data_IF_915772578784
#
_entry.id   IF_915772578784
#
_cell.length_a   1.000
_cell.length_b   1.000
_cell.length_c   1.000
_cell.angle_alpha   90.00
_cell.angle_beta   90.00
_cell.angle_gamma   90.00
#
_symmetry.space_group_name_H-M   'P 1'
#
loop_
_entity.id
_entity.type
_entity.pdbx_description
1 polymer ?
#
# COMPACT_ATOMS: atom_id res chain seq x y z
N UNK A 1 24.29 30.19 33.39
CA UNK A 1 23.84 31.37 32.34
C UNK A 1 22.48 30.54 32.19
N UNK A 2 21.57 31.38 32.57
CA UNK A 2 20.14 31.01 32.13
C UNK A 2 20.07 31.30 30.91
N UNK A 3 19.57 29.97 30.24
CA UNK A 3 19.09 30.33 28.62
C UNK A 3 18.27 31.16 28.40
N UNK A 4 18.28 32.15 27.55
CA UNK A 4 16.89 32.71 27.85
C UNK A 4 16.09 31.85 25.75
N UNK A 5 15.13 31.08 26.34
CA UNK A 5 14.58 31.41 24.80
C UNK A 5 13.63 32.05 24.19
N UNK A 6 14.59 32.69 23.35
CA UNK A 6 13.16 33.94 22.13
C UNK A 6 12.83 32.50 21.54
N UNK A 7 11.32 32.84 21.91
CA UNK A 7 10.60 32.28 20.51
C UNK A 7 10.21 33.42 19.59
N UNK A 8 10.71 33.21 18.39
CA UNK A 8 9.96 34.17 17.25
C UNK A 8 8.75 33.94 17.17
N UNK A 9 7.58 34.21 16.95
CA UNK A 9 6.16 33.65 16.31
C UNK A 9 6.73 34.78 15.31
N UNK A 10 6.95 33.94 13.68
CA UNK A 10 6.93 34.14 12.68
C UNK A 10 5.41 34.28 12.00
N UNK A 11 4.38 35.33 12.40
CA UNK A 11 3.41 35.25 11.66
C UNK A 11 3.69 35.51 10.50
N UNK A 12 3.19 34.12 9.96
CA UNK A 12 2.93 33.53 7.90
C UNK A 12 1.57 34.79 8.18
N UNK A 13 1.85 35.63 7.67
CA UNK A 13 0.80 36.66 6.94
C UNK A 13 0.25 35.56 5.49
N UNK A 14 -0.96 34.57 5.91
CA UNK A 14 -1.38 33.73 4.56
C UNK A 14 -2.25 34.47 3.64
N UNK A 15 -1.38 34.41 2.63
CA UNK A 15 -1.94 35.60 1.01
C UNK A 15 -3.34 35.41 0.75
N UNK A 16 -3.85 36.64 0.53
CA UNK A 16 -4.98 36.89 0.49
C UNK A 16 -5.59 36.17 -1.10
N UNK A 17 -6.76 35.06 -1.09
CA UNK A 17 -7.42 34.68 -2.18
C UNK A 17 -7.79 35.51 -3.02
N UNK A 18 -7.38 35.15 -4.42
CA UNK A 18 -7.61 35.75 -5.77
C UNK A 18 -9.07 35.97 -5.79
N UNK A 19 -9.59 35.95 -5.72
CA UNK A 19 -11.28 36.27 -5.36
C UNK A 19 -11.59 37.31 -4.03
N UNK A 20 -10.40 37.65 -2.99
CA UNK A 20 -10.62 38.60 -2.41
C UNK A 20 -10.32 39.95 -2.63
N UNK A 21 -9.58 40.04 -3.84
CA UNK A 21 -8.48 41.04 -4.83
C UNK A 21 -9.74 42.65 -4.16
N UNK A 22 -9.48 43.62 -3.97
CA UNK A 22 -10.29 44.60 -3.99
C UNK A 22 -9.33 45.96 -4.43
N UNK A 23 -10.20 47.24 -4.84
CA UNK A 23 -9.54 48.23 -5.77
C UNK A 23 -9.70 49.18 -4.03
N UNK A 24 -8.83 50.17 -3.26
CA UNK A 24 -9.48 50.64 -2.17
C UNK A 24 -9.58 52.15 -2.52
N UNK A 25 -10.84 52.85 -1.85
CA UNK A 25 -10.71 54.14 -2.32
C UNK A 25 -10.64 54.96 -1.43
N UNK A 26 -10.95 56.12 -1.39
CA UNK A 26 -11.21 57.33 -0.66
C UNK A 26 -12.36 57.09 0.13
N UNK A 27 -13.27 56.01 -0.43
CA UNK A 27 -14.59 56.16 0.57
C UNK A 27 -14.60 54.75 1.08
N UNK A 28 -14.87 54.54 2.69
CA UNK A 28 -15.24 53.25 3.58
C UNK A 28 -15.94 53.44 4.92
N UNK A 29 -16.16 52.52 5.21
CA UNK A 29 -16.33 51.98 6.34
C UNK A 29 -15.96 50.48 7.44
N UNK A 30 -15.61 51.12 8.19
CA UNK A 30 -15.06 49.33 9.10
C UNK A 30 -16.25 48.83 9.40
N UNK A 31 -16.45 47.53 9.03
CA UNK A 31 -17.21 46.21 9.74
C UNK A 31 -16.21 45.23 10.85
N UNK A 32 -16.77 45.29 11.78
CA UNK A 32 -16.27 43.77 12.76
C UNK A 32 -17.41 43.34 13.28
N UNK A 33 -17.23 42.11 13.73
CA UNK A 33 -17.55 40.66 13.93
C UNK A 33 -16.64 39.57 14.66
N UNK A 34 -17.57 38.59 14.80
CA UNK A 34 -16.82 37.18 15.06
C UNK A 34 -17.29 36.08 14.49
N UNK A 35 -16.55 35.70 13.55
CA UNK A 35 -16.43 34.70 12.36
C UNK A 35 -17.03 33.00 13.08
N UNK A 36 -17.95 32.20 12.32
CA UNK A 36 -18.27 31.08 12.62
C UNK A 36 -17.72 30.33 11.19
N UNK A 37 -17.65 29.07 11.50
CA UNK A 37 -17.91 28.09 10.67
C UNK A 37 -18.22 27.05 10.93
N UNK A 38 -19.84 26.96 10.65
CA UNK A 38 -20.29 25.55 10.94
C UNK A 38 -20.63 25.58 12.63
N UNK A 39 -20.69 26.83 13.12
CA UNK A 39 -20.95 27.35 14.40
C UNK A 39 -19.91 27.41 15.51
N UNK A 40 -18.28 26.51 14.61
CA UNK A 40 -17.30 26.32 15.39
C UNK A 40 -16.60 27.44 15.09
N UNK A 41 -15.54 28.19 15.82
CA UNK A 41 -14.54 29.46 15.40
C UNK A 41 -13.33 28.80 14.43
N UNK A 42 -14.04 30.12 13.63
CA UNK A 42 -12.70 30.02 12.28
C UNK A 42 -11.54 30.58 12.66
N UNK A 43 -10.17 30.24 11.50
CA UNK A 43 -9.16 29.79 11.93
C UNK A 43 -8.40 30.82 12.02
N UNK A 44 -7.23 31.95 12.78
CA UNK A 44 -6.49 33.31 12.17
C UNK A 44 -6.40 33.17 10.90
N UNK A 45 -6.02 31.88 10.27
CA UNK A 45 -5.06 32.01 9.02
C UNK A 45 -6.06 32.08 8.19
N UNK A 46 -7.47 32.31 8.27
CA UNK A 46 -8.57 32.67 7.16
C UNK A 46 -8.62 33.93 6.46
N UNK A 47 -9.42 33.83 5.83
CA UNK A 47 -9.75 35.58 5.59
C UNK A 47 -11.59 35.92 5.63
N UNK A 48 -12.00 36.63 5.39
CA UNK A 48 -13.06 37.42 5.23
C UNK A 48 -13.22 38.72 4.38
N UNK A 49 -14.30 38.83 3.17
CA UNK A 49 -14.58 39.61 2.37
C UNK A 49 -16.00 39.64 2.16
N UNK A 50 -16.61 40.90 2.20
CA UNK A 50 -17.45 41.83 1.48
C UNK A 50 -17.62 42.06 0.01
N UNK A 51 -18.74 41.54 -0.61
CA UNK A 51 -18.77 41.38 -2.26
C UNK A 51 -20.24 42.90 -1.99
N UNK A 52 -19.90 43.55 -3.07
CA UNK A 52 -21.04 44.07 -3.82
C UNK A 52 -22.13 43.28 -4.43
N UNK A 53 -23.35 43.90 -4.69
CA UNK A 53 -24.45 43.37 -5.55
C UNK A 53 -24.18 42.77 -7.07
N UNK A 54 -23.07 43.55 -7.30
CA UNK A 54 -22.46 42.78 -8.76
C UNK A 54 -21.35 41.42 -8.42
N UNK A 55 -21.70 41.23 -7.07
CA UNK A 55 -20.15 40.42 -6.74
C UNK A 55 -18.91 41.33 -6.74
N UNK A 56 -18.51 42.43 -7.25
CA UNK A 56 -17.01 42.41 -6.80
C UNK A 56 -16.67 42.43 -5.37
N UNK A 57 -15.06 42.19 -5.09
CA UNK A 57 -15.19 42.47 -3.73
C UNK A 57 -14.89 43.56 -3.44
N UNK A 58 -15.55 44.41 -2.44
CA UNK A 58 -15.54 45.86 -1.57
C UNK A 58 -14.55 45.86 -0.63
N UNK A 59 -13.90 44.80 0.15
CA UNK A 59 -13.00 44.88 1.09
C UNK A 59 -12.93 43.54 1.57
N UNK A 60 -11.51 43.36 2.03
CA UNK A 60 -11.18 41.88 2.67
C UNK A 60 -9.81 42.43 4.11
N UNK A 61 -10.16 41.48 4.62
CA UNK A 61 -9.14 41.19 5.78
C UNK A 61 -8.94 39.90 6.62
N UNK A 62 -7.62 39.54 6.84
CA UNK A 62 -7.27 38.07 7.61
C UNK A 62 -7.78 38.23 8.72
N UNK A 63 -7.85 37.32 9.27
CA UNK A 63 -8.69 36.78 10.97
C UNK A 63 -7.65 37.17 11.49
N UNK A 64 -8.06 37.50 12.87
CA UNK A 64 -7.20 38.02 13.83
C UNK A 64 -7.39 37.40 15.28
N UNK A 65 -6.68 36.64 15.79
CA UNK A 65 -6.83 35.95 17.13
C UNK A 65 -6.56 37.29 18.21
N UNK A 66 -7.55 37.51 19.00
CA UNK A 66 -7.62 38.78 20.01
C UNK A 66 -8.72 38.19 21.43
N UNK A 67 -8.26 38.61 21.97
CA UNK A 67 -9.12 38.73 23.52
C UNK A 67 -9.18 37.22 23.87
N UNK A 68 -9.06 35.74 23.52
CA UNK A 68 -9.75 34.85 23.73
C UNK A 68 -10.14 34.11 22.49
N UNK A 69 -10.75 35.18 21.23
CA UNK A 69 -11.61 34.29 20.53
C UNK A 69 -11.16 34.97 18.82
N UNK A 70 -11.63 34.72 17.93
CA UNK A 70 -11.22 34.95 16.33
C UNK A 70 -12.24 36.11 16.09
N UNK A 71 -11.61 37.31 15.43
CA UNK A 71 -12.79 38.54 15.13
C UNK A 71 -11.77 38.81 13.61
N UNK A 72 -12.68 39.43 12.63
CA UNK A 72 -12.27 40.08 12.01
C UNK A 72 -12.61 42.24 12.33
N UNK A 73 -11.78 42.99 11.52
CA UNK A 73 -12.23 44.48 11.39
C UNK A 73 -11.07 44.64 10.10
N UNK A 74 -12.08 44.99 9.02
CA UNK A 74 -11.76 45.11 7.89
C UNK A 74 -12.15 46.49 7.25
N UNK A 75 -11.82 47.14 6.68
CA UNK A 75 -12.62 48.59 5.54
C UNK A 75 -13.07 47.56 4.20
N UNK A 76 -14.63 48.17 4.36
CA UNK A 76 -15.58 48.00 2.81
C UNK A 76 -15.35 49.16 2.31
N UNK A 77 -14.93 49.54 1.07
CA UNK A 77 -14.96 50.67 0.22
C UNK A 77 -16.09 50.84 -0.51
N UNK A 78 -16.39 52.09 -0.68
CA UNK A 78 -17.53 52.64 -1.48
C UNK A 78 -16.74 52.77 -3.11
N UNK A 79 -17.94 53.09 -4.02
CA UNK A 79 -17.41 53.49 -5.57
C UNK A 79 -16.74 54.89 -5.54
N UNK A 80 -15.54 54.75 -6.28
CA UNK A 80 -15.03 55.80 -6.92
C UNK A 80 -15.68 57.22 -7.75
N UNK A 81 -16.46 57.58 -7.43
CA UNK A 81 -17.22 58.76 -8.03
C UNK A 81 -16.68 59.27 -9.42
N UNK A 82 -15.30 59.42 -10.14
CA UNK A 82 -14.56 59.68 -10.89
C UNK A 82 -14.49 58.45 -12.01
N UNK A 83 -14.72 57.02 -11.87
CA UNK A 83 -14.66 55.95 -12.23
C UNK A 83 -15.77 55.35 -12.41
N UNK A 84 -16.65 55.87 -13.05
CA UNK A 84 -18.30 55.64 -12.79
C UNK A 84 -18.85 54.43 -13.85
N UNK A 85 -17.45 54.09 -14.44
CA UNK A 85 -17.75 52.58 -15.59
C UNK A 85 -16.93 51.78 -14.76
N UNK A 86 -16.65 51.87 -13.51
CA UNK A 86 -15.26 50.59 -12.76
C UNK A 86 -16.87 50.60 -11.68
N UNK A 87 -16.70 49.54 -11.60
CA UNK A 87 -17.25 49.27 -10.03
C UNK A 87 -16.28 48.44 -8.87
N UNK A 88 -16.12 49.58 -8.14
CA UNK A 88 -15.00 49.58 -7.35
C UNK A 88 -15.12 49.04 -5.66
N UNK A 89 -16.57 49.03 -5.20
CA UNK A 89 -17.13 48.49 -4.08
C UNK A 89 -18.80 49.31 -4.04
N UNK A 90 -18.82 49.83 -2.27
CA UNK A 90 -20.44 49.72 -2.48
C UNK A 90 -20.98 51.21 -2.81
N UNK A 91 -22.02 51.26 -2.89
CA UNK A 91 -23.08 52.55 -2.84
C UNK A 91 -23.77 52.46 -1.76
N UNK A 92 -24.75 53.82 -1.35
CA UNK A 92 -25.54 53.92 -0.27
C UNK A 92 -26.51 53.18 -0.57
N UNK A 93 -27.18 52.92 -1.50
CA UNK A 93 -28.23 51.83 -1.71
C UNK A 93 -28.15 50.53 -1.96
N UNK A 94 -26.76 49.66 -1.74
CA UNK A 94 -26.75 48.40 -1.94
C UNK A 94 -26.68 47.66 -1.28
N UNK A 95 -26.82 46.20 -0.99
CA UNK A 95 -26.71 45.50 0.19
C UNK A 95 -25.15 44.80 -0.10
N UNK A 96 -24.34 44.39 0.80
CA UNK A 96 -23.21 43.23 0.49
C UNK A 96 -23.83 42.12 0.54
N UNK A 97 -22.92 41.06 0.46
CA UNK A 97 -22.86 39.51 1.02
C UNK A 97 -21.31 39.79 1.92
N UNK A 98 -20.93 38.64 2.67
CA UNK A 98 -20.06 38.41 3.25
C UNK A 98 -19.65 36.98 2.59
N UNK A 99 -18.35 36.54 2.63
CA UNK A 99 -17.94 35.70 2.27
C UNK A 99 -16.68 35.35 3.21
N UNK A 100 -16.05 34.24 3.66
CA UNK A 100 -15.03 33.31 4.24
C UNK A 100 -14.47 32.60 3.22
N UNK A 101 -13.46 32.79 3.51
CA UNK A 101 -11.97 32.00 2.88
C UNK A 101 -11.69 31.01 3.87
N UNK A 102 -12.00 29.87 3.80
CA UNK A 102 -10.99 28.90 4.60
C UNK A 102 -9.85 28.44 4.22
N UNK A 103 -8.31 28.73 4.71
CA UNK A 103 -7.16 28.29 4.21
C UNK A 103 -6.94 27.21 4.31
N UNK A 104 -7.38 26.20 5.24
CA UNK A 104 -6.81 24.83 5.47
C UNK A 104 -8.03 24.07 4.31
N UNK A 105 -8.91 24.28 3.83
CA UNK A 105 -9.58 23.43 2.84
C UNK A 105 -9.82 24.10 1.29
N UNK A 106 -9.39 25.67 1.38
CA UNK A 106 -9.09 26.45 -0.19
C UNK A 106 -10.35 26.86 -0.39
N UNK A 107 -11.35 27.07 0.57
CA UNK A 107 -12.74 26.89 -0.11
C UNK A 107 -13.47 28.62 0.76
N UNK A 108 -14.27 28.87 -0.30
CA UNK A 108 -14.84 29.97 0.07
C UNK A 108 -16.36 29.70 0.25
N UNK A 109 -16.39 30.40 1.59
CA UNK A 109 -18.19 29.92 1.99
C UNK A 109 -18.75 31.43 2.48
N UNK A 110 -20.14 31.37 1.74
CA UNK A 110 -20.88 32.63 1.77
C UNK A 110 -21.62 32.31 2.91
N UNK A 111 -22.02 33.65 3.62
CA UNK A 111 -22.83 34.12 5.04
C UNK A 111 -24.45 33.40 4.72
N UNK A 112 -24.89 32.59 5.33
CA UNK A 112 -26.03 32.11 4.83
C UNK A 112 -27.28 31.96 6.52
N UNK A 113 -27.84 32.03 6.18
CA UNK A 113 -29.09 32.16 7.12
C UNK A 113 -29.20 30.53 7.71
N UNK A 114 -30.25 30.09 8.67
CA UNK A 114 -30.31 28.98 9.36
C UNK A 114 -31.25 28.07 7.97
N UNK A 115 -32.13 28.30 6.63
CA UNK A 115 -32.45 28.35 5.66
C UNK A 115 -31.38 28.15 4.68
N UNK A 116 -30.10 28.14 4.77
CA UNK A 116 -29.19 28.02 3.58
C UNK A 116 -29.38 29.37 2.50
N UNK A 117 -30.27 30.42 2.59
CA UNK A 117 -30.00 31.55 1.94
C UNK A 117 -29.11 32.42 1.86
N UNK A 118 -28.53 33.50 1.23
CA UNK A 118 -27.59 34.38 1.37
C UNK A 118 -28.05 35.50 2.28
N UNK A 119 -27.15 36.12 2.72
CA UNK A 119 -27.71 37.40 3.95
C UNK A 119 -27.13 38.32 3.26
N UNK A 120 -28.07 39.27 2.89
CA UNK A 120 -27.62 40.86 2.56
C UNK A 120 -27.95 41.54 3.68
N UNK A 121 -26.72 42.34 3.98
CA UNK A 121 -26.07 43.19 4.96
C UNK A 121 -26.34 44.75 4.06
N UNK A 122 -27.36 45.86 5.07
CA UNK A 122 -28.00 46.40 4.33
C UNK A 122 -27.25 47.93 5.35
N UNK A 123 -27.07 49.08 4.82
CA UNK A 123 -27.18 50.56 5.70
C UNK A 123 -25.50 50.57 5.69
N UNK A 124 -24.65 49.97 4.23
CA UNK A 124 -23.20 50.82 3.85
C UNK A 124 -23.24 52.05 3.98
N UNK A 125 -22.08 52.28 4.72
CA UNK A 125 -21.93 54.42 4.22
C UNK A 125 -20.80 54.58 4.25
N UNK A 126 -20.16 55.54 3.86
CA UNK A 126 -18.94 56.21 3.88
C UNK A 126 -18.80 56.80 5.03
N UNK A 127 -18.06 56.26 6.24
CA UNK A 127 -17.90 56.76 7.59
C UNK A 127 -16.43 57.48 7.78
N UNK A 128 -15.64 57.73 6.70
CA UNK A 128 -14.57 58.20 7.09
C UNK A 128 -13.39 56.62 7.27
N UNK A 129 -13.49 55.51 7.13
CA UNK A 129 -12.91 54.97 7.82
C UNK A 129 -13.20 54.00 9.66
N UNK A 130 -14.33 54.45 10.26
CA UNK A 130 -14.61 54.31 11.36
C UNK A 130 -15.91 53.34 11.18
N UNK A 131 -15.98 52.79 12.35
CA UNK A 131 -17.02 51.64 12.42
C UNK A 131 -18.36 52.03 12.03
N UNK A 132 -19.12 51.68 10.70
CA UNK A 132 -20.54 51.42 10.71
C UNK A 132 -21.42 51.39 11.51
N UNK A 133 -22.57 51.77 11.93
CA UNK A 133 -23.65 51.60 12.87
C UNK A 133 -24.15 50.80 12.47
N UNK A 134 -24.23 49.47 13.30
CA UNK A 134 -25.09 47.85 13.33
C UNK A 134 -23.81 47.31 12.80
N UNK A 135 -22.29 47.51 12.33
CA UNK A 135 -21.39 46.84 12.26
C UNK A 135 -20.36 47.10 13.04
N UNK A 136 -20.84 47.62 14.17
CA UNK A 136 -19.63 48.23 15.08
C UNK A 136 -19.26 47.35 16.55
N UNK A 137 -19.76 45.89 16.59
CA UNK A 137 -20.10 45.40 17.70
C UNK A 137 -19.44 44.37 17.43
N UNK A 138 -17.33 43.76 17.63
CA UNK A 138 -16.97 42.71 17.65
C UNK A 138 -17.18 41.61 18.05
N UNK A 139 -18.09 41.31 18.86
CA UNK A 139 -18.52 40.14 18.84
C UNK A 139 -19.81 39.72 18.71
N UNK A 140 -20.57 40.61 17.65
CA UNK A 140 -21.20 39.74 17.05
C UNK A 140 -20.97 38.90 16.08
N UNK A 141 -21.50 37.45 16.24
CA UNK A 141 -21.61 36.66 15.62
C UNK A 141 -22.01 36.43 13.86
N UNK A 142 -20.86 36.00 13.32
CA UNK A 142 -21.41 35.75 11.52
C UNK A 142 -21.35 34.48 11.13
N UNK A 143 -22.21 33.49 10.85
CA UNK A 143 -21.78 32.26 10.83
C UNK A 143 -21.79 31.98 9.12
N UNK A 144 -20.69 31.43 8.58
CA UNK A 144 -20.47 30.60 6.95
C UNK A 144 -21.05 29.34 7.39
N UNK A 145 -21.82 28.71 6.92
CA UNK A 145 -22.32 27.46 7.15
C UNK A 145 -22.09 26.71 5.84
N UNK A 146 -21.01 25.70 5.51
CA UNK A 146 -20.58 24.55 4.56
C UNK A 146 -22.29 23.60 4.57
N UNK A 147 -22.50 23.31 3.58
CA UNK A 147 -23.47 22.47 3.25
C UNK A 147 -22.69 21.10 2.92
N UNK A 148 -21.78 20.45 3.87
CA UNK A 148 -21.26 18.92 3.66
C UNK A 148 -22.12 17.91 3.40
N UNK A 149 -21.39 17.33 2.57
CA UNK A 149 -22.01 15.96 2.78
C UNK A 149 -20.91 14.61 2.99
N UNK A 150 -21.35 13.43 4.02
CA UNK A 150 -20.20 12.81 4.36
C UNK A 150 -19.49 12.27 3.25
N UNK A 151 -18.69 12.16 3.17
CA UNK A 151 -17.88 11.20 1.59
C UNK A 151 -18.21 9.87 1.91
N UNK A 152 -18.05 9.01 0.75
CA UNK A 152 -18.34 7.58 0.45
C UNK A 152 -17.44 6.89 -0.30
N UNK A 153 -16.92 5.98 0.56
CA UNK A 153 -16.13 4.69 -0.01
C UNK A 153 -16.48 3.74 -1.11
N UNK A 154 -16.21 3.55 -2.07
CA UNK A 154 -16.82 3.07 -2.76
C UNK A 154 -16.06 1.28 -3.23
N UNK A 155 -14.90 1.73 -2.48
CA UNK A 155 -13.98 0.50 -3.49
C UNK A 155 -12.27 0.89 -2.99
N UNK A 156 -11.66 -0.14 -3.11
CA UNK A 156 -9.99 0.11 -3.44
C UNK A 156 -9.49 -1.13 -4.09
N UNK A 157 -8.70 -0.31 -5.43
CA UNK A 157 -8.02 -1.15 -6.02
C UNK A 157 -7.05 -1.23 -5.80
N UNK A 158 -5.72 -2.27 -5.87
CA UNK A 158 -4.52 -2.38 -5.20
C UNK A 158 -4.25 -3.71 -6.18
N UNK A 159 -2.95 -3.33 -7.07
CA UNK A 159 -2.22 -4.27 -7.45
C UNK A 159 -2.09 -6.08 -6.28
N UNK A 160 -1.57 -6.88 -7.51
CA UNK A 160 -1.38 -7.96 -5.94
C UNK A 160 -0.16 -7.61 -4.61
N UNK A 161 -0.41 -7.95 -3.60
CA UNK A 161 0.19 -8.15 -2.34
C UNK A 161 1.34 -9.35 -2.64
N UNK A 162 2.33 -9.64 -1.88
CA UNK A 162 3.15 -10.36 -1.15
C UNK A 162 3.60 -10.64 -0.15
N UNK A 163 3.90 -11.24 0.04
CA UNK A 163 4.27 -11.50 1.95
C UNK A 163 6.17 -10.95 2.25
N UNK A 164 6.79 -10.74 3.14
CA UNK A 164 7.94 -9.74 3.69
C UNK A 164 7.70 -8.15 2.67
N UNK A 165 6.50 -8.04 1.75
CA UNK A 165 6.60 -6.69 1.15
C UNK A 165 5.43 -5.69 1.15
N UNK A 166 6.26 -4.94 2.20
CA UNK A 166 5.35 -3.48 3.04
C UNK A 166 4.92 -2.88 1.88
N UNK A 167 3.36 -2.55 2.11
CA UNK A 167 2.90 -1.30 0.96
C UNK A 167 2.24 -0.51 1.59
N UNK A 168 2.31 0.57 0.39
CA UNK A 168 1.31 1.60 1.09
C UNK A 168 -0.03 1.68 0.66
N UNK A 169 -1.27 2.37 1.06
CA UNK A 169 -2.41 2.73 0.52
C UNK A 169 -2.67 4.31 0.84
N UNK A 170 -3.08 4.84 -0.45
CA UNK A 170 -3.41 6.40 -1.04
C UNK A 170 -4.27 6.37 -0.95
N UNK A 171 -4.91 7.38 -1.13
CA UNK A 171 -6.02 8.12 -1.75
C UNK A 171 -6.36 7.68 -3.25
N UNK A 172 -5.18 7.87 -3.88
CA UNK A 172 -5.44 7.00 -5.62
C UNK A 172 -5.74 6.18 -5.54
N UNK A 173 -5.84 5.44 -4.65
CA UNK A 173 -6.39 3.54 -4.64
C UNK A 173 -7.36 3.50 -4.28
N UNK A 174 -7.96 4.39 -3.83
CA UNK A 174 -9.76 4.44 -3.55
C UNK A 174 -10.57 4.92 -4.59
N UNK A 175 -11.54 4.38 -4.53
CA UNK A 175 -12.67 4.82 -5.41
C UNK A 175 -13.93 5.52 -4.12
N UNK A 176 -13.95 6.69 -4.06
CA UNK A 176 -14.72 7.39 -2.99
C UNK A 176 -16.02 8.16 -4.10
N UNK A 177 -16.81 8.83 -3.35
CA UNK A 177 -18.02 10.06 -4.16
C UNK A 177 -18.20 11.34 -2.82
N UNK A 178 -18.14 12.09 -3.08
CA UNK A 178 -18.23 13.32 -2.72
C UNK A 178 -19.26 14.48 -3.52
N UNK A 179 -20.45 14.76 -3.05
CA UNK A 179 -21.00 15.61 -3.65
C UNK A 179 -21.46 16.83 -2.85
N UNK A 180 -20.86 17.26 -2.37
CA UNK A 180 -20.88 18.91 -1.32
C UNK A 180 -20.22 20.31 -1.61
N UNK A 181 -19.45 19.78 -2.75
CA UNK A 181 -18.69 20.87 -3.85
C UNK A 181 -17.46 21.49 -2.43
N UNK A 182 -17.34 20.96 -1.65
CA UNK A 182 -15.63 21.29 -0.84
C UNK A 182 -14.42 20.24 -1.90
N UNK A 183 -13.34 20.97 -2.03
CA UNK A 183 -12.59 20.41 -2.48
C UNK A 183 -12.03 19.08 -2.56
N UNK A 184 -12.23 18.09 -3.41
CA UNK A 184 -11.36 16.87 -2.58
C UNK A 184 -9.50 16.72 -3.06
N UNK A 185 -9.17 17.96 -3.14
CA UNK A 185 -7.79 17.89 -3.19
C UNK A 185 -7.14 18.10 -1.80
N UNK A 186 -7.72 18.31 -0.72
CA UNK A 186 -8.10 17.85 0.47
C UNK A 186 -8.05 17.07 1.46
N UNK A 187 -8.71 15.97 0.64
CA UNK A 187 -9.00 14.72 1.21
C UNK A 187 -7.98 13.81 2.03
N UNK A 188 -8.05 13.57 3.11
CA UNK A 188 -7.13 12.87 4.31
C UNK A 188 -7.13 11.58 4.08
N UNK A 189 -6.89 10.82 4.31
CA UNK A 189 -7.14 9.24 4.46
C UNK A 189 -6.13 8.83 5.67
N UNK A 190 -6.98 7.58 6.79
CA UNK A 190 -6.48 7.51 7.79
C UNK A 190 -7.01 6.00 7.53
N UNK A 191 -5.90 5.17 7.76
CA UNK A 191 -6.04 3.34 7.97
C UNK A 191 -6.13 3.05 9.18
N UNK A 192 -6.87 1.98 9.66
CA UNK A 192 -7.00 1.61 10.82
C UNK A 192 -7.24 -0.33 10.68
N UNK A 193 -6.74 -0.39 11.86
CA UNK A 193 -6.82 -2.26 12.03
C UNK A 193 -8.50 -2.77 12.13
N UNK A 194 -8.28 -4.68 11.99
CA UNK A 194 -9.61 -4.65 11.89
C UNK A 194 -10.19 -4.28 13.39
N UNK A 195 -9.21 -4.18 14.35
CA UNK A 195 -10.15 -3.57 15.86
C UNK A 195 -10.39 -2.20 16.19
N UNK A 196 -10.41 -1.22 14.95
CA UNK A 196 -10.43 0.06 14.60
C UNK A 196 -9.13 1.12 15.49
N UNK A 197 -8.24 0.05 15.36
CA UNK A 197 -7.18 1.09 15.42
C UNK A 197 -5.97 1.99 14.88
N UNK A 198 -6.08 2.71 14.67
CA UNK A 198 -5.73 4.13 13.46
C UNK A 198 -3.88 3.74 14.12
N UNK A 199 -3.13 3.03 14.35
CA UNK A 199 -1.57 2.54 14.32
C UNK A 199 -0.61 3.92 15.28
N UNK A 200 -1.50 4.94 16.32
CA UNK A 200 -1.38 5.64 17.59
C UNK A 200 -1.32 4.91 18.66
N UNK A 201 -2.20 3.59 18.83
CA UNK A 201 -1.96 2.81 19.89
C UNK A 201 -1.52 1.51 18.77
N UNK A 202 -0.42 1.02 19.90
CA UNK A 202 0.26 -0.11 19.40
C UNK A 202 -0.46 -1.23 19.50
N UNK A 203 -0.90 -1.73 18.21
CA UNK A 203 -1.44 -2.37 17.70
C UNK A 203 -1.09 -3.89 18.44
N UNK A 204 -1.98 -4.74 19.38
CA UNK A 204 -1.46 -5.88 19.55
C UNK A 204 -1.36 -6.91 18.46
N UNK A 205 -0.54 -7.47 19.09
CA UNK A 205 0.99 -8.60 18.12
C UNK A 205 -0.56 -9.80 17.03
N UNK A 206 -1.71 -9.35 17.06
CA UNK A 206 -3.01 -10.26 16.65
C UNK A 206 -3.33 -10.14 15.37
N UNK A 207 -3.20 -9.40 14.72
CA UNK A 207 -3.63 -9.12 13.24
C UNK A 207 -2.58 -9.23 11.85
N UNK A 208 -1.44 -9.84 12.12
CA UNK A 208 -0.70 -10.31 11.19
C UNK A 208 0.07 -9.40 10.30
N UNK A 209 -0.75 -7.83 10.51
CA UNK A 209 0.43 -6.96 10.19
C UNK A 209 0.47 -5.45 11.35
N UNK A 210 1.27 -4.66 10.93
CA UNK A 210 0.54 -2.98 11.95
C UNK A 210 0.76 -2.16 10.83
N UNK A 211 0.37 -0.83 11.42
CA UNK A 211 -0.10 0.65 10.48
C UNK A 211 0.28 1.26 10.76
N UNK A 212 1.03 1.85 10.44
CA UNK A 212 1.78 3.33 10.27
C UNK A 212 1.43 4.41 9.28
N UNK A 213 0.81 4.94 9.81
CA UNK A 213 0.23 6.28 8.81
C UNK A 213 -0.23 5.27 7.68
N UNK A 214 0.07 6.03 6.22
CA UNK A 214 -0.60 5.12 5.26
C UNK A 214 0.17 3.79 4.28
N UNK A 215 1.38 3.20 5.54
CA UNK A 215 1.93 2.26 5.29
C UNK A 215 1.31 0.99 5.81
N UNK A 216 1.55 -0.34 5.57
CA UNK A 216 1.06 -1.53 5.82
C UNK A 216 2.62 -2.22 5.87
N UNK A 217 2.85 -2.84 7.17
CA UNK A 217 3.60 -3.69 7.52
C UNK A 217 3.22 -4.63 7.58
N UNK A 218 3.50 -5.66 6.84
CA UNK A 218 3.21 -7.18 7.25
C UNK A 218 4.31 -8.04 8.39
N UNK A 219 3.72 -9.14 9.03
CA UNK A 219 4.61 -9.99 9.75
C UNK A 219 5.23 -10.29 8.94
N UNK A 220 6.81 -10.91 9.65
CA UNK A 220 7.57 -11.68 8.45
C UNK A 220 6.86 -13.19 8.55
N UNK A 221 7.07 -13.47 7.03
CA UNK A 221 6.53 -14.81 6.29
C UNK A 221 4.62 -15.06 6.42
N UNK A 222 3.62 -13.97 6.39
CA UNK A 222 2.61 -14.21 6.60
C UNK A 222 2.27 -13.97 4.96
N UNK A 223 1.39 -15.14 4.66
CA UNK A 223 0.73 -15.26 3.46
C UNK A 223 -0.91 -15.53 4.06
N UNK A 224 -1.92 -15.14 3.47
CA UNK A 224 -3.43 -15.28 3.52
C UNK A 224 -4.34 -13.67 3.55
N UNK A 225 -5.27 -13.82 4.23
CA UNK A 225 -6.25 -12.43 3.92
C UNK A 225 -6.27 -11.48 4.77
N UNK A 226 -5.85 -10.27 4.92
CA UNK A 226 -5.76 -9.07 6.45
C UNK A 226 -7.30 -8.56 5.39
N UNK A 227 -7.42 -7.88 7.07
CA UNK A 227 -8.93 -7.14 6.57
C UNK A 227 -8.23 -5.54 7.29
N UNK A 228 -8.16 -4.75 6.50
CA UNK A 228 -7.65 -3.32 6.78
C UNK A 228 -9.01 -2.01 6.97
N UNK A 229 -9.20 -1.56 7.52
CA UNK A 229 -10.17 -0.14 7.30
C UNK A 229 -9.73 0.66 7.01
N UNK A 230 -10.66 1.82 6.51
CA UNK A 230 -10.50 3.39 5.85
C UNK A 230 -12.03 4.23 6.39
N UNK A 231 -11.43 5.41 6.41
CA UNK A 231 -12.04 6.47 6.58
C UNK A 231 -11.13 7.39 5.90
N UNK A 232 -11.64 8.17 4.69
CA UNK A 232 -11.83 9.54 4.14
C UNK A 232 -12.10 10.77 4.75
N UNK A 233 -11.73 11.93 4.88
CA UNK A 233 -12.03 12.90 5.82
C UNK A 233 -11.74 14.33 4.84
N UNK A 234 -12.66 15.19 4.97
CA UNK A 234 -12.66 16.34 3.44
C UNK A 234 -12.47 17.56 4.18
N UNK A 235 -12.02 17.62 5.70
CA UNK A 235 -11.91 18.41 6.39
C UNK A 235 -13.20 19.33 7.56
N UNK A 236 -14.30 18.78 6.94
CA UNK A 236 -15.39 19.05 7.60
C UNK A 236 -16.30 17.68 8.15
N UNK A 237 -16.31 17.09 7.71
CA UNK A 237 -16.88 15.51 7.69
C UNK A 237 -15.73 13.99 7.59
N UNK A 238 -16.58 13.27 7.89
CA UNK A 238 -15.62 12.24 7.37
C UNK A 238 -16.44 10.85 7.35
N UNK A 239 -16.39 9.76 6.52
CA UNK A 239 -16.71 8.68 5.64
C UNK A 239 -17.00 7.66 6.87
N UNK A 240 -17.99 7.17 6.23
CA UNK A 240 -17.96 5.39 7.47
C UNK A 240 -16.98 4.86 7.23
N UNK A 241 -16.20 3.86 7.97
CA UNK A 241 -15.42 3.45 7.86
C UNK A 241 -15.83 1.93 6.78
N UNK A 242 -14.61 1.71 5.93
CA UNK A 242 -15.09 0.86 4.82
C UNK A 242 -13.51 0.06 5.03
N UNK A 243 -14.38 -1.45 5.55
CA UNK A 243 -13.55 -2.33 5.52
C UNK A 243 -12.83 -3.23 3.89
N UNK A 244 -11.67 -3.66 3.92
CA UNK A 244 -11.49 -4.10 2.95
C UNK A 244 -10.51 -5.43 3.05
N UNK A 245 -11.13 -6.49 2.57
CA UNK A 245 -9.97 -7.72 2.05
C UNK A 245 -9.05 -7.72 1.15
N UNK A 246 -7.87 -7.76 1.98
CA UNK A 246 -6.79 -8.24 0.83
C UNK A 246 -5.85 -9.37 1.12
N UNK A 247 -5.55 -10.00 -0.30
CA UNK A 247 -5.44 -11.32 0.05
C UNK A 247 -3.59 -10.98 -0.53
N UNK A 248 -2.53 -11.29 0.73
CA UNK A 248 -1.58 -11.44 0.70
C UNK A 248 -0.77 -12.89 -0.07
N UNK A 249 -0.23 -12.69 -1.24
CA UNK A 249 0.66 -14.66 -1.54
C UNK A 249 1.59 -14.33 -0.93
N UNK A 250 1.89 -15.73 -0.93
CA UNK A 250 3.21 -16.19 -0.60
C UNK A 250 4.76 -15.96 -1.50
N UNK A 251 5.77 -15.88 -0.85
CA UNK A 251 6.77 -15.77 -2.17
C UNK A 251 7.71 -17.00 -1.75
N UNK A 252 8.08 -17.88 -2.73
CA UNK A 252 8.81 -19.05 -2.44
C UNK A 252 10.03 -18.60 -1.43
N UNK A 253 10.02 -19.28 -0.45
CA UNK A 253 11.16 -19.19 0.73
C UNK A 253 12.38 -20.45 0.45
N UNK A 254 13.35 -20.24 0.96
CA UNK A 254 14.01 -21.43 0.98
C UNK A 254 13.98 -22.37 2.08
N UNK A 255 13.60 -23.65 2.01
CA UNK A 255 13.58 -24.46 3.40
C UNK A 255 14.39 -24.33 4.39
N UNK A 256 13.99 -24.92 5.32
CA UNK A 256 15.45 -24.58 6.36
C UNK A 256 15.34 -25.93 7.21
N UNK A 257 16.79 -26.54 8.00
CA UNK A 257 16.25 -27.01 8.96
C UNK A 257 16.22 -27.22 10.41
N UNK A 258 15.09 -26.86 10.95
CA UNK A 258 14.89 -26.36 12.38
C UNK A 258 15.58 -27.16 13.53
N UNK A 259 15.79 -28.65 13.47
CA UNK A 259 16.07 -29.85 14.11
C UNK A 259 16.94 -30.98 13.22
N UNK A 260 17.25 -31.93 14.42
CA UNK A 260 17.94 -32.84 13.73
C UNK A 260 17.33 -33.97 14.63
N UNK A 261 16.30 -34.86 14.22
CA UNK A 261 15.83 -36.13 14.85
C UNK A 261 17.09 -37.13 14.92
N UNK A 262 18.54 -37.11 14.30
CA UNK A 262 19.27 -37.84 14.99
C UNK A 262 20.12 -37.16 15.82
N UNK A 263 19.98 -38.43 16.45
CA UNK A 263 21.31 -38.58 17.69
C UNK A 263 22.34 -38.66 17.68
N UNK A 264 23.48 -38.61 18.35
CA UNK A 264 25.04 -39.19 18.07
C UNK A 264 25.28 -40.44 18.00
N UNK A 265 25.28 -40.72 16.63
CA UNK A 265 25.85 -42.31 16.17
C UNK A 265 27.06 -42.71 16.82
N UNK A 266 27.68 -43.95 17.01
CA UNK A 266 28.82 -44.68 17.00
C UNK A 266 28.68 -45.68 15.69
N UNK A 267 29.42 -45.86 14.67
CA UNK A 267 29.65 -46.25 13.92
C UNK A 267 31.05 -47.14 13.89
N UNK A 268 30.98 -48.52 13.17
CA UNK A 268 32.27 -49.38 13.04
C UNK A 268 33.01 -48.58 11.91
N UNK A 269 34.64 -48.58 12.33
CA UNK A 269 35.20 -48.36 11.13
C UNK A 269 34.72 -49.32 10.12
N UNK A 270 35.12 -48.58 8.66
CA UNK A 270 34.55 -49.34 7.37
C UNK A 270 33.34 -49.63 7.48
N UNK A 271 32.66 -49.20 8.43
CA UNK A 271 31.22 -49.23 7.79
C UNK A 271 30.47 -48.01 7.46
N UNK A 272 29.32 -47.57 6.41
CA UNK A 272 28.55 -46.36 5.89
C UNK A 272 27.30 -46.37 7.36
N UNK A 273 27.19 -45.41 7.24
CA UNK A 273 25.91 -44.80 8.08
C UNK A 273 25.01 -44.29 6.72
N UNK A 274 23.91 -44.04 6.59
CA UNK A 274 22.74 -43.42 5.87
C UNK A 274 22.66 -42.18 6.30
N UNK A 275 22.33 -41.49 6.50
CA UNK A 275 21.28 -39.74 6.69
C UNK A 275 20.27 -39.25 5.96
N UNK A 276 19.18 -39.76 6.02
CA UNK A 276 18.21 -39.76 5.26
C UNK A 276 17.52 -38.18 5.24
N UNK A 277 16.86 -37.28 4.75
CA UNK A 277 15.99 -36.36 4.89
C UNK A 277 14.85 -36.34 6.41
N UNK A 278 14.60 -37.55 6.48
CA UNK A 278 13.03 -38.04 7.41
C UNK A 278 14.55 -37.60 8.92
N UNK A 279 15.51 -37.98 9.23
CA UNK A 279 16.54 -37.53 10.10
C UNK A 279 16.80 -35.84 10.64
N UNK A 280 15.76 -35.28 9.70
CA UNK A 280 15.61 -33.49 9.70
C UNK A 280 14.48 -33.06 9.89
N UNK A 281 14.04 -32.13 10.59
CA UNK A 281 12.92 -31.24 11.02
C UNK A 281 12.94 -30.41 9.85
N UNK A 282 12.26 -29.92 8.99
CA UNK A 282 12.62 -29.54 8.27
C UNK A 282 11.39 -28.53 7.82
N UNK A 283 11.14 -27.20 7.79
CA UNK A 283 10.24 -26.13 7.80
C UNK A 283 10.25 -25.34 6.29
N UNK A 284 9.49 -25.53 5.64
CA UNK A 284 8.89 -24.62 4.36
C UNK A 284 7.81 -23.65 4.84
N UNK A 285 8.15 -22.36 4.97
CA UNK A 285 7.41 -21.86 5.24
C UNK A 285 6.01 -21.36 4.36
N UNK A 286 5.85 -21.54 3.21
CA UNK A 286 4.77 -21.41 2.17
C UNK A 286 4.70 -22.45 1.49
N UNK A 287 5.51 -23.58 1.72
CA UNK A 287 5.53 -24.79 0.84
C UNK A 287 4.60 -26.10 1.00
N UNK A 288 3.29 -25.79 -0.06
CA UNK A 288 1.77 -26.23 0.06
C UNK A 288 2.26 -27.45 -1.06
N UNK A 289 3.59 -28.13 -1.53
CA UNK A 289 4.34 -28.56 -2.56
C UNK A 289 4.90 -30.05 -1.29
N UNK A 290 4.58 -31.04 -0.97
CA UNK A 290 5.26 -32.15 -0.40
C UNK A 290 7.13 -31.80 -1.21
N UNK A 291 7.67 -31.80 -0.03
CA UNK A 291 9.14 -32.33 -0.50
C UNK A 291 9.15 -34.03 -1.37
N UNK A 292 9.23 -33.50 -2.68
CA UNK A 292 8.81 -34.38 -3.38
C UNK A 292 10.61 -35.09 -3.17
N UNK A 293 10.39 -36.39 -2.11
CA UNK A 293 11.43 -36.96 -2.11
C UNK A 293 10.94 -37.80 -3.70
N UNK A 294 11.93 -37.36 -4.43
CA UNK A 294 11.95 -38.26 -6.00
C UNK A 294 12.04 -39.72 -5.48
N UNK A 295 10.93 -40.36 -6.33
CA UNK A 295 10.56 -41.47 -5.15
C UNK A 295 11.65 -42.69 -5.61
N UNK A 296 11.94 -42.15 -7.26
CA UNK A 296 13.87 -42.54 -7.49
C UNK A 296 14.66 -41.64 -7.32
N UNK A 297 15.93 -42.25 -6.71
CA UNK A 297 17.12 -41.11 -6.70
C UNK A 297 18.26 -41.37 -7.37
N UNK A 298 18.96 -41.20 -7.71
CA UNK A 298 20.67 -41.32 -8.85
C UNK A 298 21.52 -41.69 -7.25
N UNK A 299 21.71 -43.28 -7.07
CA UNK A 299 22.58 -43.40 -5.95
C UNK A 299 24.20 -43.37 -5.71
N UNK A 300 24.22 -44.31 -7.41
CA UNK A 300 25.84 -44.33 -7.74
C UNK A 300 25.80 -43.23 -8.87
N UNK A 301 26.70 -43.26 -9.61
CA UNK A 301 26.94 -42.74 -10.98
C UNK A 301 28.91 -43.33 -11.31
N UNK A 302 29.19 -43.58 -12.29
CA UNK A 302 30.63 -43.50 -13.20
C UNK A 302 30.66 -43.00 -14.71
N UNK A 303 31.37 -42.13 -14.66
CA UNK A 303 31.26 -41.70 -16.14
C UNK A 303 32.66 -41.60 -16.78
N UNK A 304 33.69 -42.52 -15.99
CA UNK A 304 35.30 -42.66 -16.41
C UNK A 304 35.40 -44.05 -16.09
N UNK A 305 35.15 -44.78 -16.75
CA UNK A 305 35.33 -46.84 -16.54
C UNK A 305 36.85 -47.07 -16.87
N UNK A 306 37.73 -46.42 -17.16
CA UNK A 306 39.00 -46.62 -17.96
C UNK A 306 39.59 -47.78 -17.18
N UNK A 307 38.97 -48.63 -15.99
CA UNK A 307 39.53 -49.19 -14.77
C UNK A 307 38.86 -50.00 -13.84
N UNK A 308 37.76 -49.54 -13.83
CA UNK A 308 36.49 -50.12 -13.15
C UNK A 308 35.28 -50.39 -13.60
N UNK A 309 35.00 -51.36 -13.26
CA UNK A 309 33.56 -51.64 -13.28
C UNK A 309 32.84 -52.46 -14.52
N UNK A 310 33.15 -53.61 -14.41
CA UNK A 310 32.56 -54.60 -15.81
C UNK A 310 31.14 -54.94 -15.83
N UNK A 311 30.35 -54.51 -17.47
CA UNK A 311 29.60 -55.06 -17.52
C UNK A 311 28.98 -56.29 -17.63
N UNK A 312 27.76 -56.74 -17.31
CA UNK A 312 27.14 -58.19 -17.67
C UNK A 312 27.87 -58.99 -18.66
N UNK A 313 28.21 -58.05 -19.81
CA UNK A 313 28.87 -58.42 -20.61
C UNK A 313 30.51 -58.72 -21.15
N UNK A 314 31.47 -58.38 -19.91
CA UNK A 314 32.05 -58.02 -19.53
C UNK A 314 33.15 -57.20 -20.37
N UNK A 315 32.12 -56.22 -20.54
CA UNK A 315 33.04 -54.94 -21.20
C UNK A 315 33.41 -53.43 -19.94
N UNK A 316 33.88 -52.55 -20.02
CA UNK A 316 34.54 -51.60 -19.16
C UNK A 316 33.09 -50.40 -19.21
N UNK A 317 32.33 -49.78 -18.72
CA UNK A 317 31.25 -49.17 -19.06
C UNK A 317 30.97 -47.76 -17.80
N UNK A 318 30.43 -46.97 -18.31
CA UNK A 318 29.62 -46.32 -17.29
C UNK A 318 28.51 -46.41 -16.79
N UNK A 319 28.33 -45.89 -15.69
CA UNK A 319 26.67 -46.67 -15.19
C UNK A 319 26.40 -45.03 -14.42
N UNK A 320 24.57 -45.64 -13.97
CA UNK A 320 24.51 -44.79 -13.21
C UNK A 320 23.14 -45.85 -12.38
N UNK A 321 23.38 -46.22 -11.25
CA UNK A 321 22.37 -46.91 -10.07
C UNK A 321 21.88 -45.91 -9.91
N UNK A 322 19.80 -46.37 -9.96
CA UNK A 322 18.64 -45.72 -9.60
C UNK A 322 18.38 -46.87 -8.29
N UNK A 323 18.13 -46.18 -7.33
CA UNK A 323 17.32 -46.46 -5.73
C UNK A 323 16.21 -46.15 -5.77
N UNK A 324 15.16 -46.96 -5.53
CA UNK A 324 13.96 -46.89 -4.94
C UNK A 324 13.97 -46.57 -3.18
N UNK A 325 13.93 -45.51 -2.82
CA UNK A 325 13.79 -45.52 -1.20
C UNK A 325 12.60 -45.70 -0.64
N UNK A 326 11.22 -45.92 -1.70
CA UNK A 326 9.92 -46.26 -0.59
C UNK A 326 9.50 -47.39 -0.54
N UNK A 327 8.50 -47.27 -0.13
CA UNK A 327 8.01 -48.57 0.58
C UNK A 327 7.32 -49.62 -0.22
N UNK A 328 7.31 -49.32 -1.28
CA UNK A 328 6.65 -49.54 -2.36
C UNK A 328 7.58 -49.83 -3.77
N UNK A 329 6.71 -50.75 -4.25
CA UNK A 329 8.09 -51.13 -5.39
C UNK A 329 7.13 -50.30 -6.84
N UNK A 330 8.20 -49.38 -7.56
CA UNK A 330 8.11 -48.41 -8.25
C UNK A 330 7.91 -48.91 -9.74
N UNK A 331 7.04 -49.01 -10.46
CA UNK A 331 7.31 -49.07 -12.35
C UNK A 331 8.00 -48.21 -12.89
N UNK A 332 8.64 -48.43 -13.82
CA UNK A 332 9.48 -47.60 -14.46
C UNK A 332 9.57 -47.81 -15.70
N UNK A 333 8.28 -48.54 -16.49
CA UNK A 333 7.97 -48.79 -17.39
C UNK A 333 7.73 -47.60 -18.52
N UNK A 334 7.94 -47.50 -19.38
CA UNK A 334 8.41 -46.86 -20.50
C UNK A 334 8.84 -44.99 -20.12
N UNK A 335 9.68 -44.93 -19.03
CA UNK A 335 10.92 -44.21 -18.55
C UNK A 335 11.70 -44.04 -19.88
N UNK A 336 11.75 -42.52 -19.98
CA UNK A 336 13.47 -42.69 -21.01
C UNK A 336 14.72 -42.03 -20.18
N UNK A 337 15.87 -42.70 -20.95
CA UNK A 337 16.85 -42.37 -20.24
C UNK A 337 17.69 -41.51 -21.10
N UNK A 338 18.97 -41.10 -21.26
CA UNK A 338 19.49 -39.91 -21.78
C UNK A 338 20.84 -39.13 -21.24
N UNK A 339 21.85 -38.77 -21.79
CA UNK A 339 22.84 -37.75 -21.41
C UNK A 339 22.56 -35.97 -22.19
N UNK A 340 21.70 -36.44 -23.13
CA UNK A 340 21.11 -35.27 -23.70
C UNK A 340 20.10 -34.56 -23.69
N UNK A 341 19.91 -33.12 -23.28
CA UNK A 341 19.00 -32.45 -22.85
C UNK A 341 17.65 -32.61 -23.79
N UNK A 342 16.66 -32.74 -23.63
CA UNK A 342 15.47 -33.32 -24.62
C UNK A 342 15.45 -34.44 -25.84
N UNK A 343 16.14 -35.46 -25.68
CA UNK A 343 16.23 -36.78 -25.90
C UNK A 343 16.46 -38.15 -25.06
N UNK A 344 15.63 -39.00 -25.55
CA UNK A 344 15.42 -40.13 -24.68
C UNK A 344 16.17 -40.91 -26.12
N UNK A 345 17.18 -41.56 -25.46
CA UNK A 345 18.28 -42.52 -26.23
C UNK A 345 17.43 -44.16 -25.79
N UNK A 346 17.15 -44.49 -24.68
CA UNK A 346 16.06 -45.64 -24.22
C UNK A 346 15.34 -45.73 -23.68
N UNK A 347 14.66 -46.47 -23.84
CA UNK A 347 13.01 -46.52 -22.83
C UNK A 347 13.48 -48.09 -22.01
N UNK A 348 12.64 -47.61 -21.13
CA UNK A 348 12.44 -48.77 -20.16
C UNK A 348 11.31 -49.40 -20.80
N UNK A 349 11.78 -51.54 -20.74
CA UNK A 349 10.39 -52.00 -20.97
C UNK A 349 9.83 -52.22 -19.69
N UNK A 350 8.55 -53.46 -19.32
CA UNK A 350 8.06 -53.36 -18.33
C UNK A 350 9.08 -54.20 -16.73
N UNK A 351 9.26 -52.89 -16.47
CA UNK A 351 10.50 -53.08 -15.55
C UNK A 351 9.80 -52.54 -14.17
N UNK A 352 10.34 -52.75 -13.11
CA UNK A 352 10.15 -51.80 -11.98
C UNK A 352 10.99 -52.48 -10.68
N UNK A 353 11.51 -51.49 -9.90
CA UNK A 353 12.60 -51.70 -8.81
C UNK A 353 11.85 -51.78 -8.00
N UNK A 354 11.98 -52.63 -6.73
CA UNK A 354 11.09 -53.19 -5.82
C UNK A 354 11.59 -52.04 -4.22
N UNK A 355 10.68 -51.76 -3.30
CA UNK A 355 11.05 -51.19 -2.61
C UNK A 355 12.52 -51.55 -1.89
N UNK A 356 13.37 -50.66 -1.80
CA UNK A 356 14.67 -50.77 -1.17
C UNK A 356 15.81 -51.39 -1.99
N UNK A 357 15.09 -51.56 -3.32
CA UNK A 357 15.90 -52.00 -4.47
C UNK A 357 16.87 -51.27 -5.27
N UNK A 358 17.90 -51.63 -6.16
CA UNK A 358 18.81 -50.67 -7.08
C UNK A 358 18.65 -51.09 -8.30
N UNK A 359 18.65 -50.55 -9.18
CA UNK A 359 19.28 -50.81 -10.83
C UNK A 359 20.00 -50.07 -11.23
N UNK A 360 20.93 -50.87 -11.89
CA UNK A 360 22.30 -50.48 -12.72
C UNK A 360 21.69 -50.12 -14.07
N UNK A 361 21.83 -48.85 -14.71
CA UNK A 361 21.81 -48.47 -15.98
C UNK A 361 23.31 -48.15 -16.96
N UNK A 362 23.39 -49.58 -17.44
CA UNK A 362 24.90 -49.14 -18.40
C UNK A 362 24.81 -48.05 -19.90
N UNK A 363 25.92 -47.04 -19.46
CA UNK A 363 25.85 -46.09 -20.78
C UNK A 363 27.04 -46.43 -21.36
N UNK A 364 26.66 -47.18 -22.48
CA UNK A 364 27.56 -48.00 -23.62
C UNK A 364 27.60 -46.83 -24.88
N UNK A 365 26.58 -46.45 -25.10
CA UNK A 365 26.28 -45.90 -26.58
C UNK A 365 26.06 -46.61 -27.95
N UNK A 366 25.60 -47.96 -27.13
CA UNK A 366 24.91 -48.82 -28.47
C UNK A 366 23.44 -49.38 -27.82
N UNK A 367 23.07 -49.82 -28.86
CA UNK A 367 21.10 -50.09 -28.76
C UNK A 367 21.35 -51.45 -28.36
N UNK A 368 21.85 -51.87 -27.25
CA UNK A 368 21.81 -53.10 -26.98
C UNK A 368 20.52 -54.10 -26.02
N UNK A 369 19.94 -52.50 -25.88
CA UNK A 369 18.56 -52.80 -24.87
C UNK A 369 18.88 -52.85 -23.66
N UNK A 370 17.55 -52.48 -22.69
CA UNK A 370 17.66 -52.30 -21.52
C UNK A 370 18.04 -53.04 -20.27
N UNK A 371 19.09 -53.25 -19.58
CA UNK A 371 19.53 -52.04 -19.07
C UNK A 371 20.31 -50.87 -19.79
N UNK A 372 20.83 -51.73 -20.80
CA UNK A 372 22.30 -50.04 -21.31
C UNK A 372 21.28 -49.18 -22.82
N UNK A 373 21.95 -48.21 -21.72
CA UNK A 373 21.60 -47.24 -22.22
C UNK A 373 22.23 -46.73 -23.41
N UNK A 374 21.44 -46.43 -25.06
CA UNK A 374 22.11 -45.75 -26.48
C UNK A 374 22.84 -44.64 -26.03
N UNK A 375 23.53 -44.04 -24.83
CA UNK A 375 24.29 -42.94 -24.39
C UNK A 375 25.10 -43.05 -23.62
N UNK A 376 26.78 -42.22 -24.17
CA UNK A 376 27.63 -42.65 -23.77
C UNK A 376 28.41 -41.26 -22.20
N UNK A 377 28.69 -41.59 -21.37
CA UNK A 377 28.41 -40.53 -20.24
C UNK A 377 30.24 -39.67 -20.40
N UNK A 378 30.33 -38.41 -20.35
CA UNK A 378 31.39 -37.94 -20.31
C UNK A 378 32.51 -37.59 -19.50
N UNK A 379 33.56 -38.26 -19.75
CA UNK A 379 34.26 -37.94 -18.26
C UNK A 379 34.82 -36.32 -17.93
N UNK A 380 34.64 -35.76 -18.70
CA UNK A 380 34.64 -33.78 -18.70
C UNK A 380 33.18 -33.29 -17.79
N UNK A 381 32.14 -34.47 -17.35
CA UNK A 381 31.11 -33.59 -16.55
C UNK A 381 30.26 -33.38 -17.83
N UNK A 382 28.59 -33.56 -17.18
CA UNK A 382 27.13 -33.72 -18.16
C UNK A 382 25.99 -33.85 -17.48
N UNK A 383 25.30 -34.06 -17.60
CA UNK A 383 23.79 -33.77 -17.04
C UNK A 383 23.39 -35.50 -17.62
N UNK A 384 22.75 -36.18 -16.52
CA UNK A 384 21.74 -37.30 -17.03
C UNK A 384 20.39 -36.70 -16.80
N UNK A 385 19.65 -37.19 -18.09
CA UNK A 385 18.45 -36.85 -18.32
C UNK A 385 17.67 -37.86 -17.62
N UNK A 386 16.49 -38.34 -16.65
CA UNK A 386 15.53 -39.60 -16.59
C UNK A 386 13.81 -38.58 -17.10
N UNK A 387 13.25 -39.40 -17.64
CA UNK A 387 12.08 -38.56 -17.46
C UNK A 387 10.95 -39.75 -17.79
N UNK A 388 9.64 -39.64 -16.98
CA UNK A 388 8.43 -40.90 -16.68
C UNK A 388 8.14 -41.16 -18.07
N UNK A 389 6.94 -42.59 -18.21
CA UNK A 389 6.28 -42.23 -19.54
C UNK A 389 5.59 -40.79 -19.93
N UNK A 390 5.01 -40.18 -19.03
CA UNK A 390 4.49 -38.98 -19.68
C UNK A 390 4.83 -37.79 -20.19
N UNK A 391 6.45 -38.09 -20.00
CA UNK A 391 7.22 -37.26 -20.79
C UNK A 391 7.90 -36.09 -19.18
N UNK A 392 7.63 -36.25 -17.84
CA UNK A 392 8.14 -35.21 -17.20
C UNK A 392 9.45 -35.70 -16.29
N UNK A 393 10.25 -34.72 -16.20
CA UNK A 393 11.54 -34.90 -15.81
C UNK A 393 11.65 -35.57 -14.37
N UNK A 394 11.93 -36.65 -14.22
CA UNK A 394 12.66 -37.29 -13.00
C UNK A 394 13.32 -36.39 -12.57
N UNK A 395 14.71 -36.98 -12.87
CA UNK A 395 16.15 -36.23 -12.71
C UNK A 395 16.56 -35.50 -13.84
N UNK A 396 16.95 -34.89 -13.40
CA UNK A 396 18.37 -33.50 -14.39
C UNK A 396 19.00 -33.02 -13.44
#
# INVERSE_FOLDING_TARGET
MKKIFIIFIISYIYAQPDEFQFVATNLGGVIQGTPRINDVRASSSDWVAAFDANGNCAGAGQLVWVAGDVRFNFIVYGDDITSPAVDEGMSSTENFTLKLWDESLNVIIEETNESGNPIYHSGWQSTNFTPIVGYNDPYQEYSFNVNNVDPVILGISLDEKYEDINFDITIDNISFLDEDGVSDEYLTLTLIDSSGNDGNQLSSDQNNYTINGNSVILNENYNGEIVIGMIIDDGFSSSEIYFANIEVLPINDNPFIVSQNIGNQTVFEDSFFVVDVSDFVIEDVDNIAPIATSQIVVNEFLAASDNCCMSPDGNYEDFVELYNGTSESININGWGFSDTEGEVSTIAPDTSIASGDFLVLWFTGDDDGFPEIDSKLSSDGETIYIEDSDGNVVIN
#
